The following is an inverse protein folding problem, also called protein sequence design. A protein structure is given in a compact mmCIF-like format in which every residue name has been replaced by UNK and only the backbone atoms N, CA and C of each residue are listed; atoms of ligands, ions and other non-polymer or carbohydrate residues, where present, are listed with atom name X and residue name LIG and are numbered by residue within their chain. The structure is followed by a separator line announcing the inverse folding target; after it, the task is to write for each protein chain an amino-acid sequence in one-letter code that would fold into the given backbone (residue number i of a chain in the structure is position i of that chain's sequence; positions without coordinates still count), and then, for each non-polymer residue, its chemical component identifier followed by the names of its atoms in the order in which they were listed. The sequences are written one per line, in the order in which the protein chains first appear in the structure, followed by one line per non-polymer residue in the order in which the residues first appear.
data_IF_770893933165
#
_entry.id   IF_770893933165
#
_cell.length_a   1.000
_cell.length_b   1.000
_cell.length_c   1.000
_cell.angle_alpha   90.00
_cell.angle_beta   90.00
_cell.angle_gamma   90.00
#
_symmetry.space_group_name_H-M   'P 1'
#
loop_
_entity.id
_entity.type
_entity.pdbx_description
1 polymer ?
#
# COMPACT_ATOMS: atom_id res chain seq x y z
N UNK A 1 -11.39 -2.87 -23.90
CA UNK A 1 -9.85 -3.33 -23.52
C UNK A 1 -10.22 -4.75 -23.64
N UNK A 2 -9.55 -5.50 -23.73
CA UNK A 2 -9.00 -6.87 -23.66
C UNK A 2 -9.41 -6.77 -22.06
N UNK A 3 -10.16 -8.50 -21.71
CA UNK A 3 -10.42 -8.86 -21.03
C UNK A 3 -8.90 -8.89 -19.76
N UNK A 4 -8.21 -9.08 -19.88
CA UNK A 4 -6.68 -9.38 -18.99
C UNK A 4 -5.86 -7.68 -18.57
N UNK A 5 -6.41 -7.07 -19.72
CA UNK A 5 -5.37 -5.72 -19.66
C UNK A 5 -6.39 -5.20 -18.81
N UNK A 6 -7.88 -5.38 -18.69
CA UNK A 6 -9.14 -4.37 -17.51
C UNK A 6 -9.00 -5.36 -16.00
N UNK A 7 -8.17 -6.25 -15.84
CA UNK A 7 -8.14 -7.50 -14.52
C UNK A 7 -6.19 -6.58 -14.14
N UNK A 8 -5.44 -6.73 -15.28
CA UNK A 8 -4.43 -6.01 -14.91
C UNK A 8 -4.30 -4.21 -14.63
N UNK A 9 -5.31 -3.53 -15.31
CA UNK A 9 -5.35 -1.83 -14.82
C UNK A 9 -6.32 -2.21 -13.33
N UNK A 10 -7.05 -2.85 -12.95
CA UNK A 10 -7.85 -3.45 -11.58
C UNK A 10 -6.91 -3.17 -10.62
N UNK A 11 -5.84 -4.60 -11.04
CA UNK A 11 -4.36 -4.95 -10.29
C UNK A 11 -4.18 -3.60 -9.65
N UNK A 12 -3.04 -2.86 -10.29
CA UNK A 12 -2.94 -1.45 -10.38
C UNK A 12 -3.29 -0.40 -9.77
N UNK A 13 -4.41 -0.60 -10.26
CA UNK A 13 -5.49 0.85 -9.64
C UNK A 13 -5.76 0.27 -7.78
N UNK A 14 -5.69 -0.67 -7.12
CA UNK A 14 -6.35 -1.55 -6.54
C UNK A 14 -4.68 -1.01 -5.26
N UNK A 15 -3.53 -1.66 -5.73
CA UNK A 15 -2.26 -1.52 -5.57
C UNK A 15 -1.92 0.10 -5.29
N UNK A 16 -2.55 1.06 -6.03
CA UNK A 16 -2.30 2.78 -5.35
C UNK A 16 -3.38 2.80 -4.44
N UNK A 17 -4.59 2.30 -4.72
CA UNK A 17 -5.64 2.73 -3.42
C UNK A 17 -5.49 2.06 -2.01
N UNK A 18 -4.54 1.19 -2.13
CA UNK A 18 -4.10 0.25 -1.33
C UNK A 18 -3.23 0.88 0.27
N UNK A 19 -1.81 1.45 -1.33
CA UNK A 19 -0.91 2.85 -0.26
C UNK A 19 -2.24 4.22 0.31
N UNK A 20 -3.32 4.07 -0.54
CA UNK A 20 -3.56 5.59 -0.17
C UNK A 20 -4.56 5.46 1.16
N UNK A 21 -5.15 4.30 0.90
CA UNK A 21 -6.24 4.12 2.59
C UNK A 21 -5.77 3.87 3.32
N UNK A 22 -4.28 2.51 3.30
CA UNK A 22 -3.69 2.76 4.61
C UNK A 22 -3.22 3.41 4.97
N UNK A 23 -2.44 4.79 4.27
CA UNK A 23 -1.55 5.50 4.48
C UNK A 23 -2.44 6.55 5.43
N UNK A 24 -3.85 7.35 4.93
CA UNK A 24 -4.63 7.97 5.78
C UNK A 24 -5.35 7.48 6.74
N UNK A 25 -5.51 5.80 6.73
CA UNK A 25 -5.66 4.91 8.54
C UNK A 25 -4.33 4.98 9.18
N UNK A 26 -3.57 4.90 8.78
CA UNK A 26 -2.16 5.39 9.85
C UNK A 26 -1.89 6.73 9.82
N UNK A 27 -2.36 7.58 9.51
CA UNK A 27 -1.81 9.33 9.68
C UNK A 27 -1.50 10.03 8.84
N UNK A 28 -1.04 9.52 8.01
CA UNK A 28 0.28 9.60 6.73
C UNK A 28 -1.73 10.86 6.02
N UNK A 29 -0.89 11.91 5.29
CA UNK A 29 -1.45 12.87 4.68
C UNK A 29 -1.58 12.11 3.25
N UNK A 30 -2.34 12.48 2.22
CA UNK A 30 -2.69 11.34 1.03
C UNK A 30 -3.05 12.66 0.22
N UNK A 31 -2.90 12.46 -1.06
CA UNK A 31 -3.42 13.30 -2.48
C UNK A 31 -3.38 12.48 -3.27
N UNK A 32 -3.24 12.78 -4.41
CA UNK A 32 -3.80 12.24 -5.80
C UNK A 32 -3.36 10.93 -5.62
N UNK A 33 -4.54 10.10 -6.71
CA UNK A 33 -4.07 8.82 -7.22
C UNK A 33 -4.49 8.95 -8.63
N UNK A 34 -2.91 8.32 -9.25
CA UNK A 34 -3.12 7.97 -10.48
C UNK A 34 -2.40 6.42 -11.40
N UNK A 35 -3.18 6.22 -12.49
CA UNK A 35 -2.94 5.07 -12.92
C UNK A 35 -2.29 5.59 -14.55
N UNK A 36 -1.13 5.00 -15.18
CA UNK A 36 -0.67 5.41 -15.95
C UNK A 36 -0.86 4.50 -17.51
N UNK A 37 -1.60 3.88 -18.14
CA UNK A 37 -1.75 2.90 -19.94
C UNK A 37 -1.04 2.88 -20.06
N UNK A 38 0.48 2.23 -19.83
CA UNK A 38 2.03 2.98 -21.46
C UNK A 38 1.30 2.10 -22.99
N UNK A 39 1.16 1.28 -22.43
CA UNK A 39 1.55 0.12 -23.70
C UNK A 39 0.77 -1.23 -23.21
N UNK A 40 0.26 -2.11 -24.39
CA UNK A 40 -0.24 -3.49 -23.87
C UNK A 40 0.80 -4.08 -23.08
N UNK A 41 0.18 -4.33 -22.01
CA UNK A 41 0.81 -4.57 -20.50
C UNK A 41 1.86 -3.92 -19.89
N UNK A 42 2.38 -2.17 -19.87
CA UNK A 42 2.88 -1.69 -19.17
C UNK A 42 1.99 -0.67 -18.72
N UNK A 43 2.06 -0.82 -17.12
CA UNK A 43 0.73 0.10 -16.19
C UNK A 43 1.76 0.84 -15.41
N UNK A 44 1.87 1.73 -14.67
CA UNK A 44 2.39 2.54 -13.82
C UNK A 44 1.05 3.60 -13.26
N UNK A 45 1.21 2.97 -11.34
CA UNK A 45 0.18 3.79 -10.45
C UNK A 45 1.02 4.59 -9.72
N UNK A 46 0.67 5.63 -9.06
CA UNK A 46 1.14 6.34 -8.14
C UNK A 46 0.08 6.98 -7.19
N UNK A 47 -0.11 6.78 -5.72
CA UNK A 47 -0.33 7.29 -4.74
C UNK A 47 0.30 8.26 -4.30
N UNK A 48 -0.13 9.86 -3.85
CA UNK A 48 0.57 10.30 -3.28
C UNK A 48 0.69 9.97 -2.04
N UNK A 49 1.51 10.13 -1.20
CA UNK A 49 1.55 9.78 0.58
C UNK A 49 2.50 10.98 1.29
N UNK A 50 1.99 12.38 1.64
CA UNK A 50 3.57 12.89 2.13
C UNK A 50 4.23 12.22 3.83
N UNK A 51 5.41 12.05 3.31
CA UNK A 51 5.82 11.68 4.16
C UNK A 51 6.57 12.64 5.05
N UNK A 52 6.36 13.79 5.38
CA UNK A 52 6.75 14.93 6.49
C UNK A 52 5.80 14.01 7.72
N UNK A 53 6.85 13.94 9.03
CA UNK A 53 6.43 13.57 10.35
C UNK A 53 7.71 13.82 11.39
N UNK A 54 7.21 14.27 11.97
CA UNK A 54 7.70 14.43 13.43
C UNK A 54 8.73 13.27 13.88
N UNK A 55 9.94 13.21 13.98
CA UNK A 55 10.49 12.37 13.98
C UNK A 55 11.94 12.63 15.32
N UNK A 56 11.33 13.59 15.82
CA UNK A 56 12.16 14.23 17.23
C UNK A 56 12.47 13.26 18.13
N UNK A 57 11.71 11.82 18.64
CA UNK A 57 12.55 10.94 19.15
C UNK A 57 12.25 9.78 19.00
N UNK A 58 12.92 8.54 19.21
CA UNK A 58 13.70 6.76 18.68
C UNK A 58 11.83 6.38 18.92
N UNK A 59 11.15 6.70 19.81
CA UNK A 59 9.57 6.24 19.41
C UNK A 59 8.82 7.00 18.34
N UNK A 60 9.19 7.81 18.05
CA UNK A 60 8.47 8.59 16.97
C UNK A 60 8.89 8.23 15.89
N UNK A 61 10.46 7.86 15.79
CA UNK A 61 10.93 7.23 14.46
C UNK A 61 10.28 5.64 14.31
N UNK A 62 10.73 4.85 15.22
CA UNK A 62 10.31 3.46 15.14
C UNK A 62 8.70 3.55 14.65
N UNK A 63 7.62 4.58 15.13
CA UNK A 63 6.41 4.87 14.66
C UNK A 63 5.69 4.90 13.60
N UNK A 64 7.02 5.99 13.26
CA UNK A 64 7.17 5.99 11.64
C UNK A 64 7.55 5.31 10.61
N UNK A 65 8.64 4.63 10.99
CA UNK A 65 9.40 3.23 9.91
C UNK A 65 8.18 2.28 9.93
N UNK A 66 7.40 1.66 11.36
CA UNK A 66 6.22 0.72 11.18
C UNK A 66 4.94 1.24 10.17
N UNK A 67 4.55 2.18 10.20
CA UNK A 67 3.50 2.79 9.77
C UNK A 67 3.55 2.96 8.41
N UNK A 68 4.90 3.52 8.07
CA UNK A 68 5.48 3.92 6.73
C UNK A 68 5.13 2.14 5.84
N UNK A 69 6.42 0.96 6.37
CA UNK A 69 6.27 -0.53 5.99
C UNK A 69 4.83 -1.06 5.89
N UNK A 70 4.19 -0.89 7.06
CA UNK A 70 2.34 -0.84 6.75
C UNK A 70 1.79 -0.54 5.27
N UNK A 71 2.41 0.87 4.99
CA UNK A 71 1.77 1.32 4.05
C UNK A 71 2.54 0.45 2.75
N UNK A 72 3.84 0.52 2.60
CA UNK A 72 4.48 -0.60 1.64
C UNK A 72 3.77 -1.71 1.33
N UNK A 73 3.32 -2.47 2.36
CA UNK A 73 2.80 -3.50 2.64
C UNK A 73 1.02 -4.07 1.78
N UNK A 74 0.47 -2.89 1.99
CA UNK A 74 -0.70 -2.79 1.36
C UNK A 74 -1.12 -2.91 0.15
N UNK A 75 0.01 -2.25 -0.68
CA UNK A 75 -0.65 -2.13 -2.02
C UNK A 75 -0.08 -3.48 -2.42
N UNK A 76 0.68 -4.30 -2.54
CA UNK A 76 0.57 -5.87 -2.78
C UNK A 76 -0.17 -6.50 -2.16
N UNK A 77 -0.82 -6.25 -0.97
CA UNK A 77 -2.33 -7.26 -0.45
C UNK A 77 -3.57 -6.51 -0.61
N UNK A 78 -3.59 -5.19 -1.04
CA UNK A 78 -4.62 -5.15 -2.01
C UNK A 78 -4.88 -5.75 -3.62
N UNK A 79 -3.79 -5.16 -4.25
CA UNK A 79 -3.46 -5.86 -5.98
C UNK A 79 -4.20 -7.65 -5.53
N UNK A 80 -3.73 -8.01 -4.58
CA UNK A 80 -4.32 -9.79 -4.74
C UNK A 80 -5.61 -9.88 -3.86
N UNK A 81 -6.36 -8.83 -3.91
CA UNK A 81 -7.56 -9.17 -2.76
C UNK A 81 -8.83 -9.47 -3.57
N UNK A 82 -9.11 -10.31 -3.31
CA UNK A 82 -10.61 -11.18 -3.65
C UNK A 82 -11.97 -10.28 -3.91
N UNK A 83 -12.91 -11.19 -4.18
CA UNK A 83 -14.53 -9.95 -3.71
C UNK A 83 -14.53 -10.32 -2.41
N UNK A 84 -13.93 -11.04 -1.59
CA UNK A 84 -14.31 -11.63 -0.26
C UNK A 84 -13.57 -10.92 0.80
N UNK A 85 -12.95 -9.87 0.25
CA UNK A 85 -12.19 -9.62 0.90
C UNK A 85 -10.25 -10.17 1.57
N UNK A 86 -10.00 -11.05 1.17
CA UNK A 86 -9.23 -12.05 1.89
C UNK A 86 -7.59 -12.02 0.43
N UNK A 87 -7.13 -11.65 0.91
CA UNK A 87 -5.43 -11.31 0.14
C UNK A 87 -5.35 -12.41 -0.34
N UNK A 88 -4.93 -13.21 -1.56
CA UNK A 88 -4.07 -14.10 -1.86
C UNK A 88 -3.00 -14.12 -1.57
N UNK A 89 -2.69 -15.13 -0.21
CA UNK A 89 -1.25 -15.16 0.15
C UNK A 89 -0.33 -15.71 -0.54
N UNK A 90 -0.29 -16.50 -1.16
CA UNK A 90 0.55 -16.67 -2.14
C UNK A 90 1.26 -15.99 -2.82
N UNK A 91 0.28 -15.46 -3.67
CA UNK A 91 0.33 -14.25 -4.49
C UNK A 91 1.25 -12.84 -3.95
N UNK A 92 0.65 -12.47 -2.99
CA UNK A 92 1.30 -11.41 -2.37
C UNK A 92 2.92 -11.49 -2.01
N UNK A 93 3.25 -12.95 -1.24
CA UNK A 93 4.35 -13.56 -0.89
C UNK A 93 5.52 -13.80 -1.74
N UNK A 94 4.90 -13.93 -3.00
CA UNK A 94 5.45 -14.57 -4.23
C UNK A 94 6.33 -13.18 -4.97
N UNK A 95 5.26 -12.33 -5.04
CA UNK A 95 5.58 -10.34 -5.71
C UNK A 95 6.58 -10.34 -4.84
N UNK A 96 6.37 -10.17 -2.89
CA UNK A 96 7.50 -9.60 -2.43
C UNK A 96 8.67 -10.50 -2.73
N UNK A 97 8.63 -11.75 -2.85
CA UNK A 97 10.43 -12.45 -2.81
C UNK A 97 10.53 -12.78 -4.62
N UNK A 98 9.68 -12.56 -5.67
CA UNK A 98 10.29 -12.85 -6.71
C UNK A 98 9.56 -11.99 -7.91
N UNK A 99 8.70 -11.08 -7.07
CA UNK A 99 8.31 -10.18 -8.10
C UNK A 99 9.32 -8.59 -8.96
N UNK A 100 10.78 -9.12 -8.50
CA UNK A 100 11.59 -8.35 -9.22
C UNK A 100 11.42 -6.37 -9.02
N UNK A 101 12.24 -6.41 -8.09
CA UNK A 101 12.94 -5.34 -7.85
C UNK A 101 11.40 -3.73 -8.09
N UNK A 102 10.54 -4.28 -7.57
CA UNK A 102 9.43 -3.54 -7.19
C UNK A 102 9.39 -2.21 -6.08
N UNK A 103 9.88 -1.28 -6.43
CA UNK A 103 10.23 -0.06 -5.14
C UNK A 103 9.51 0.14 -3.98
N UNK A 104 8.81 -0.61 -3.65
CA UNK A 104 7.89 -1.16 -2.48
C UNK A 104 8.63 -1.87 -1.74
N UNK A 105 9.09 -2.88 -2.51
CA UNK A 105 10.30 -4.05 -1.32
C UNK A 105 11.08 -4.06 -1.26
N UNK A 106 11.56 -3.04 -2.14
CA UNK A 106 13.14 -2.31 -2.09
C UNK A 106 13.20 -1.61 -0.59
N UNK A 107 12.02 -0.37 -0.33
CA UNK A 107 11.42 0.41 0.31
C UNK A 107 11.38 -0.61 2.06
N UNK A 108 10.25 -1.80 1.71
CA UNK A 108 10.35 -2.61 3.17
C UNK A 108 11.41 -3.45 3.37
N UNK A 109 12.34 -3.69 2.52
CA UNK A 109 13.81 -4.44 3.44
C UNK A 109 14.73 -2.77 3.59
N UNK A 110 14.83 -2.23 3.40
CA UNK A 110 15.49 -1.21 4.05
C UNK A 110 15.08 -0.49 5.44
N UNK A 111 13.55 -0.35 5.23
CA UNK A 111 12.82 0.11 6.44
C UNK A 111 13.07 -0.67 7.41
N UNK A 112 12.73 -2.05 7.20
CA UNK A 112 12.56 -3.09 8.28
C UNK A 112 14.28 -2.95 9.11
N UNK A 113 15.41 -3.28 8.50
CA UNK A 113 16.91 -3.02 8.49
C UNK A 113 17.00 -2.01 9.69
N UNK A 114 16.28 -0.72 9.20
CA UNK A 114 16.32 0.24 10.19
C UNK A 114 15.60 0.06 11.62
N UNK A 115 14.06 -0.28 11.05
CA UNK A 115 13.36 -0.16 12.42
C UNK A 115 14.11 -1.31 13.32
N UNK A 116 14.64 -2.57 12.73
CA UNK A 116 14.89 -3.43 13.65
C UNK A 116 16.22 -2.99 14.42
N UNK A 117 16.92 -1.91 13.80
CA UNK A 117 17.98 -1.09 14.62
C UNK A 117 17.93 -0.24 15.81
N UNK A 118 16.25 0.05 15.79
CA UNK A 118 15.83 1.15 16.52
C UNK A 118 15.39 0.19 17.52
N UNK A 119 14.55 -1.16 17.62
CA UNK A 119 14.20 -1.53 18.48
C UNK A 119 15.21 -2.51 19.16
N UNK A 120 15.93 -3.26 18.56
CA UNK A 120 16.95 -4.14 18.89
C UNK A 120 18.04 -3.81 19.67
N UNK A 121 18.72 -2.57 18.65
CA UNK A 121 20.28 -2.66 18.77
C UNK A 121 20.79 -3.12 17.89
N UNK A 122 22.41 -2.94 17.99
CA UNK A 122 23.03 -4.14 17.22
C UNK A 122 23.06 -5.80 17.14
N UNK A 123 22.74 -6.03 16.17
CA UNK A 123 22.84 -7.91 16.27
C UNK A 123 23.91 -8.13 16.96
N UNK A 124 24.16 -9.73 17.45
CA UNK A 124 24.83 -10.50 18.48
C UNK A 124 25.40 -11.36 17.17
N UNK A 125 24.77 -11.88 16.09
CA UNK A 125 25.26 -12.96 15.63
C UNK A 125 24.02 -12.80 14.02
N UNK A 126 24.02 -13.56 13.21
CA UNK A 126 23.15 -13.69 11.72
C UNK A 126 22.06 -14.03 12.10
N UNK A 127 21.66 -15.12 12.79
CA UNK A 127 20.65 -15.96 13.42
C UNK A 127 19.38 -15.25 14.21
N UNK A 128 20.51 -14.50 15.28
CA UNK A 128 19.50 -13.19 16.10
C UNK A 128 18.97 -12.22 15.20
N UNK A 129 19.72 -11.76 14.24
CA UNK A 129 19.50 -10.21 13.29
C UNK A 129 18.01 -11.34 12.31
N UNK A 130 18.15 -12.40 11.72
CA UNK A 130 17.30 -13.10 10.96
C UNK A 130 15.93 -13.15 11.80
N UNK A 131 16.05 -13.85 12.85
CA UNK A 131 14.65 -13.85 13.67
C UNK A 131 14.20 -12.99 14.18
N UNK A 132 14.55 -11.47 14.88
CA UNK A 132 14.19 -10.28 15.01
C UNK A 132 13.78 -9.50 13.47
N UNK A 133 14.29 -9.91 12.65
CA UNK A 133 13.72 -9.11 11.16
C UNK A 133 12.55 -10.14 10.81
N UNK A 134 12.29 -11.44 11.07
CA UNK A 134 11.33 -12.07 10.43
C UNK A 134 10.17 -12.09 11.51
N UNK A 135 10.33 -11.46 13.00
CA UNK A 135 9.53 -10.94 13.89
C UNK A 135 8.76 -9.62 13.50
N UNK A 136 9.65 -8.79 13.27
CA UNK A 136 8.89 -7.15 12.69
C UNK A 136 8.13 -7.49 11.76
N UNK A 137 8.74 -8.46 10.69
CA UNK A 137 8.51 -8.85 9.60
C UNK A 137 6.91 -9.17 9.61
N UNK A 138 6.24 -10.06 10.31
CA UNK A 138 5.14 -11.52 10.79
C UNK A 138 4.33 -10.01 11.47
N UNK A 139 4.62 -9.03 12.27
CA UNK A 139 3.84 -8.47 13.06
C UNK A 139 3.62 -7.33 11.90
N UNK A 140 4.12 -6.77 11.49
CA UNK A 140 3.54 -5.97 10.52
C UNK A 140 2.77 -6.00 9.28
N UNK A 141 3.34 -7.25 8.51
CA UNK A 141 2.13 -8.05 8.12
C UNK A 141 0.96 -8.39 8.21
N UNK A 142 0.88 -8.84 9.29
CA UNK A 142 -0.69 -9.21 9.97
C UNK A 142 -1.41 -8.06 10.39
N UNK A 143 -1.03 -7.12 10.68
CA UNK A 143 -1.08 -5.60 11.05
C UNK A 143 -1.87 -5.47 9.95
N UNK A 144 -1.02 -4.76 8.70
CA UNK A 144 -1.68 -4.86 7.71
C UNK A 144 -2.99 -5.31 6.44
N UNK A 145 -2.07 -6.68 6.66
CA UNK A 145 -3.42 -7.63 6.29
C UNK A 145 -5.10 -7.70 7.05
N UNK A 146 -5.03 -7.37 8.13
CA UNK A 146 -6.35 -6.78 9.09
C UNK A 146 -6.44 -5.37 8.41
N UNK A 147 -6.03 -4.52 8.26
CA UNK A 147 -6.33 -3.34 8.32
C UNK A 147 -7.12 -3.27 6.25
N UNK A 148 -6.16 -3.77 5.88
CA UNK A 148 -6.66 -4.01 4.28
C UNK A 148 -8.08 -4.40 4.06
N UNK A 149 -7.92 -6.17 5.09
CA UNK A 149 -9.48 -6.59 5.05
C UNK A 149 -10.25 -6.12 5.64
N UNK A 150 -10.04 -5.01 6.68
CA UNK A 150 -11.31 -4.37 7.19
C UNK A 150 -11.58 -3.00 6.04
N UNK A 151 -10.77 -2.86 4.90
CA UNK A 151 -11.16 -1.99 4.02
C UNK A 151 -11.27 -1.86 2.97
N UNK A 152 -11.60 -3.67 2.66
CA UNK A 152 -11.72 -4.13 1.26
C UNK A 152 -13.15 -3.58 0.42
N UNK A 153 -13.70 -3.17 1.23
CA UNK A 153 -14.74 -2.63 0.19
C UNK A 153 -14.45 -1.51 -0.39
N UNK A 154 -13.71 -0.19 -0.03
CA UNK A 154 -13.28 0.82 -0.29
C UNK A 154 -12.43 0.31 -1.54
N UNK A 155 -11.49 -0.36 -1.09
CA UNK A 155 -10.06 -0.77 -2.58
C UNK A 155 -10.79 -1.68 -3.32
N UNK A 156 -11.31 -2.25 -3.02
CA UNK A 156 -12.04 -2.64 -4.77
C UNK A 156 -13.10 -1.94 -5.38
N UNK A 157 -13.73 -1.12 -4.63
CA UNK A 157 -14.64 -0.10 -5.36
C UNK A 157 -14.23 0.93 -5.93
N UNK A 158 -13.30 1.71 -5.41
CA UNK A 158 -12.74 2.90 -5.55
C UNK A 158 -11.52 2.39 -6.48
N UNK A 159 -10.68 1.02 -6.78
CA UNK A 159 -10.02 0.65 -7.58
C UNK A 159 -10.59 0.29 -8.63
N UNK A 160 -11.96 0.01 -8.57
CA UNK A 160 -12.64 -0.70 -9.99
C UNK A 160 -13.13 0.69 -10.87
N UNK A 161 -13.55 1.62 -9.98
CA UNK A 161 -14.38 2.68 -10.41
C UNK A 161 -12.64 3.57 -11.39
N UNK A 162 -11.79 3.87 -10.49
CA UNK A 162 -10.27 4.15 -11.30
C UNK A 162 -9.80 3.64 -12.65
N UNK A 163 -10.04 2.12 -12.14
CA UNK A 163 -9.53 1.17 -13.69
C UNK A 163 -10.64 1.29 -15.27
N UNK A 164 -12.13 1.40 -14.47
CA UNK A 164 -13.00 1.92 -15.45
C UNK A 164 -12.93 3.10 -16.01
N UNK A 165 -12.68 4.08 -15.55
CA UNK A 165 -12.43 5.30 -16.22
C UNK A 165 -11.01 5.17 -17.09
N UNK A 166 -9.82 4.67 -16.63
CA UNK A 166 -8.65 4.48 -17.36
C UNK A 166 -8.57 3.72 -18.62
N UNK A 167 -9.59 4.34 -19.77
CA UNK A 167 -10.30 4.13 -20.92
C UNK A 167 -9.31 4.36 -22.18
N UNK A 168 -7.83 5.44 -22.24
CA UNK A 168 -6.82 5.74 -23.46
C UNK A 168 -5.78 5.27 -22.42
N UNK A 169 -5.44 4.26 -23.87
CA UNK A 169 -4.01 3.99 -23.84
C UNK A 169 -3.07 5.08 -24.08
N UNK A 170 -2.09 5.45 -23.34
CA UNK A 170 -0.70 6.91 -23.40
C UNK A 170 -1.28 7.92 -23.04
N UNK A 171 -2.08 7.83 -22.05
CA UNK A 171 -2.55 9.31 -21.68
C UNK A 171 -2.58 8.52 -19.62
N UNK A 172 -1.92 9.57 -18.52
CA UNK A 172 -2.57 9.22 -17.29
C UNK A 172 -3.87 9.62 -16.90
N UNK A 173 -4.32 8.51 -16.41
CA UNK A 173 -5.35 8.88 -15.57
C UNK A 173 -5.51 8.81 -14.19
N UNK A 174 -5.64 9.82 -13.05
CA UNK A 174 -5.92 10.23 -12.26
C UNK A 174 -7.04 11.16 -11.59
N UNK A 175 -7.26 10.71 -10.39
CA UNK A 175 -8.09 11.15 -9.40
C UNK A 175 -7.31 12.25 -8.48
N UNK A 176 -7.38 13.13 -8.74
CA UNK A 176 -6.83 14.63 -7.84
C UNK A 176 -7.75 14.25 -6.35
N UNK A 177 -6.81 14.47 -5.41
CA UNK A 177 -7.72 14.30 -3.75
C UNK A 177 -9.33 14.71 -4.18
N UNK A 178 -9.06 16.05 -4.53
CA UNK A 178 -10.35 16.68 -4.40
C UNK A 178 -11.52 15.97 -5.09
N UNK A 179 -11.24 15.09 -6.32
CA UNK A 179 -12.03 14.31 -6.70
C UNK A 179 -12.41 13.03 -6.11
N UNK A 180 -11.52 12.32 -5.64
CA UNK A 180 -11.16 11.44 -4.73
C UNK A 180 -12.09 11.57 -3.27
N UNK A 181 -12.19 12.83 -2.39
CA UNK A 181 -12.95 13.11 -1.35
C UNK A 181 -14.65 13.59 -1.41
N UNK A 182 -14.42 13.43 -2.91
CA UNK A 182 -16.04 13.76 -3.07
C UNK A 182 -16.58 12.80 -3.67
N UNK A 183 -16.22 11.72 -3.90
CA UNK A 183 -16.91 10.60 -4.69
C UNK A 183 -17.93 9.99 -2.74
N UNK A 184 -19.03 9.51 -3.17
CA UNK A 184 -20.02 9.60 -2.20
C UNK A 184 -19.03 7.99 -1.34
N UNK A 185 -19.00 7.34 -1.77
CA UNK A 185 -18.62 6.38 -0.95
C UNK A 185 -17.29 6.43 0.06
N UNK A 186 -16.09 7.34 -0.49
CA UNK A 186 -15.02 7.78 -0.17
C UNK A 186 -15.47 8.44 0.98
N UNK A 187 -16.23 9.61 0.56
CA UNK A 187 -16.55 10.79 1.76
C UNK A 187 -17.45 9.71 3.03
N UNK A 188 -18.36 8.65 2.78
CA UNK A 188 -18.42 8.50 3.54
C UNK A 188 -17.61 7.52 4.76
N UNK A 189 -16.59 6.90 3.89
CA UNK A 189 -15.83 6.21 4.90
C UNK A 189 -14.84 6.92 5.30
N UNK A 190 -14.37 8.38 4.52
CA UNK A 190 -14.08 9.21 5.44
C UNK A 190 -14.64 9.33 6.95
N UNK A 191 -16.02 9.68 7.10
CA UNK A 191 -16.55 10.09 8.03
C UNK A 191 -16.63 9.05 9.11
N UNK A 192 -16.51 7.53 8.47
CA UNK A 192 -17.06 6.41 9.09
C UNK A 192 -15.18 6.27 9.96
N UNK A 193 -14.02 6.48 9.22
CA UNK A 193 -12.94 6.67 9.82
C UNK A 193 -12.07 8.03 10.18
N UNK A 194 -12.51 8.60 10.97
CA UNK A 194 -11.61 10.06 10.74
C UNK A 194 -9.93 9.37 11.13
N UNK A 195 -9.20 10.42 10.54
CA UNK A 195 -7.79 10.04 10.83
C UNK A 195 -6.95 10.28 12.23
N UNK A 196 -6.36 9.54 13.03
CA UNK A 196 -6.04 9.56 13.58
C UNK A 196 -5.15 10.72 14.11
N UNK A 197 -5.47 11.25 15.57
CA UNK A 197 -4.63 12.93 15.72
C UNK A 197 -3.42 12.57 16.12
#
# INVERSE_FOLDING_TARGET
MPPHLIEKAQAVARHEVGHWAIGYCLGFKVGDISIVIQEVDHYRGHAVIELESDLGSLELVESYLRRRIMVLFAGVMAESLKPNGIPLKDYAKNELEKGGATNDHKGIRELLRVLRGVVYGPPRDKKKLQGELDTLNDELWNATEALVMKHHKLILGLGGAIAEKASARGKPFGLTETQIVALPDVAEWLAANPQPK
#
